data_IF_699525219633
#
_entry.id   IF_699525219633
#
_cell.length_a   1.000
_cell.length_b   1.000
_cell.length_c   1.000
_cell.angle_alpha   90.00
_cell.angle_beta   90.00
_cell.angle_gamma   90.00
#
_symmetry.space_group_name_H-M   'P 1'
#
loop_
_entity.id
_entity.type
_entity.pdbx_description
1 polymer ?
#
# COMPACT_ATOMS: atom_id res chain seq x y z
N UNK A 1 6.83 -14.72 4.33
CA UNK A 1 6.38 -15.34 5.09
C UNK A 1 4.97 -15.62 4.47
N UNK A 2 4.17 -16.45 5.04
CA UNK A 2 2.60 -16.50 4.32
C UNK A 2 1.66 -16.03 4.85
N UNK A 3 1.02 -15.62 3.55
CA UNK A 3 -0.73 -14.92 4.26
C UNK A 3 -1.06 -15.80 5.71
N UNK A 4 -1.21 -16.73 5.69
CA UNK A 4 -1.73 -17.75 6.95
C UNK A 4 -0.83 -17.61 8.02
N UNK A 5 0.45 -17.59 8.25
CA UNK A 5 1.53 -17.80 9.24
C UNK A 5 1.06 -16.30 9.48
N UNK A 6 1.28 -15.09 8.48
CA UNK A 6 0.74 -14.07 9.75
C UNK A 6 -0.51 -13.77 10.07
N UNK A 7 -2.04 -14.09 9.29
CA UNK A 7 -2.69 -14.17 10.00
C UNK A 7 -2.78 -14.93 11.33
N UNK A 8 -2.11 -16.32 11.85
CA UNK A 8 -1.62 -16.84 12.81
C UNK A 8 -1.12 -15.75 13.75
N UNK A 9 0.30 -15.06 13.63
CA UNK A 9 0.82 -14.17 14.38
C UNK A 9 -0.53 -12.51 14.49
N UNK A 10 -1.02 -12.01 13.71
CA UNK A 10 -1.68 -10.87 14.05
C UNK A 10 -2.96 -11.34 15.06
N UNK A 11 -2.99 -12.66 15.03
CA UNK A 11 -4.49 -13.04 15.64
C UNK A 11 -3.92 -12.90 17.58
N UNK A 12 -2.49 -13.42 17.49
CA UNK A 12 -2.48 -12.68 19.02
C UNK A 12 -2.66 -11.62 19.40
N UNK A 13 -2.78 -10.57 18.36
CA UNK A 13 -2.36 -9.36 19.03
C UNK A 13 -4.10 -8.50 19.73
N UNK A 14 -4.28 -7.85 20.55
CA UNK A 14 -5.41 -7.24 20.87
C UNK A 14 -5.92 -5.66 20.34
N UNK A 15 -5.60 -5.98 18.73
CA UNK A 15 -5.68 -4.92 17.56
C UNK A 15 -6.91 -4.97 16.55
N UNK A 16 -7.13 -4.14 15.98
CA UNK A 16 -8.32 -4.29 15.09
C UNK A 16 -8.11 -5.45 13.80
N UNK A 17 -6.59 -5.42 13.53
CA UNK A 17 -5.72 -5.99 12.98
C UNK A 17 -5.77 -7.30 13.84
N UNK A 18 -5.93 -7.30 14.15
CA UNK A 18 -5.48 -8.91 15.27
C UNK A 18 -7.39 -9.99 15.41
N UNK A 19 -8.43 -8.84 15.70
CA UNK A 19 -9.51 -9.22 15.12
C UNK A 19 -9.76 -10.14 14.15
N UNK A 20 -9.50 -9.02 13.12
CA UNK A 20 -9.48 -9.47 11.51
C UNK A 20 -8.89 -11.05 11.16
N UNK A 21 -7.84 -10.71 11.86
CA UNK A 21 -7.07 -12.01 11.75
C UNK A 21 -7.68 -13.27 12.57
N UNK A 22 -8.37 -13.16 13.62
CA UNK A 22 -9.04 -13.74 14.28
C UNK A 22 -10.12 -14.35 13.55
N UNK A 23 -11.27 -13.47 13.13
CA UNK A 23 -12.47 -13.73 12.08
C UNK A 23 -12.03 -14.43 10.85
N UNK A 24 -10.71 -14.32 10.11
CA UNK A 24 -10.12 -15.23 9.48
C UNK A 24 -10.39 -16.40 9.74
N UNK A 25 -9.37 -17.02 11.17
CA UNK A 25 -9.41 -18.26 11.34
C UNK A 25 -10.60 -18.85 11.35
N UNK A 26 -11.70 -18.48 11.88
CA UNK A 26 -13.16 -18.38 12.53
C UNK A 26 -13.80 -19.07 11.12
N UNK A 27 -13.53 -18.40 9.97
CA UNK A 27 -13.79 -18.75 8.76
C UNK A 27 -13.88 -19.58 8.08
N UNK A 28 -15.16 -20.15 7.67
CA UNK A 28 -14.87 -21.77 7.33
C UNK A 28 -14.92 -21.75 5.45
N UNK A 29 -14.88 -20.50 5.32
CA UNK A 29 -15.26 -20.46 3.59
C UNK A 29 -13.62 -19.34 3.15
N UNK A 30 -12.92 -19.72 4.23
CA UNK A 30 -11.63 -19.11 3.85
C UNK A 30 -11.02 -19.70 2.76
N UNK A 31 -10.76 -19.28 1.72
CA UNK A 31 -9.68 -19.48 0.62
C UNK A 31 -8.33 -20.15 1.21
N UNK A 32 -7.84 -20.67 2.50
CA UNK A 32 -6.79 -21.06 3.03
C UNK A 32 -5.42 -21.80 2.19
N UNK A 33 -5.68 -22.38 0.75
CA UNK A 33 -5.48 -23.18 -0.08
C UNK A 33 -4.94 -22.46 -1.25
N UNK A 34 -5.58 -20.87 -1.86
CA UNK A 34 -5.51 -20.39 -2.86
C UNK A 34 -4.47 -19.30 -2.82
N UNK A 35 -4.31 -18.84 -3.87
CA UNK A 35 -3.17 -18.10 -4.36
C UNK A 35 -3.10 -16.85 -3.03
N UNK A 36 -2.25 -16.23 -2.85
CA UNK A 36 -2.31 -14.80 -2.48
C UNK A 36 -3.38 -13.93 -2.89
N UNK A 37 -2.97 -13.62 -3.76
CA UNK A 37 -4.16 -12.55 -4.75
C UNK A 37 -5.47 -13.07 -4.26
N UNK A 38 -6.20 -14.16 -4.79
CA UNK A 38 -7.88 -14.90 -4.27
C UNK A 38 -7.58 -14.66 -3.50
N UNK A 39 -6.79 -14.89 -2.21
CA UNK A 39 -7.17 -14.75 -1.06
C UNK A 39 -7.39 -13.14 -0.38
N UNK A 40 -6.68 -12.18 -0.95
CA UNK A 40 -6.77 -10.86 -0.61
C UNK A 40 -7.69 -9.98 -2.17
N UNK A 41 -8.12 -10.66 -2.69
CA UNK A 41 -9.61 -10.27 -3.74
C UNK A 41 -10.90 -10.40 -2.79
N UNK A 42 -10.76 -12.04 -2.12
CA UNK A 42 -11.99 -12.77 -1.16
C UNK A 42 -11.64 -11.30 0.52
N UNK A 43 -10.71 -10.83 1.29
CA UNK A 43 -11.21 -10.43 1.88
C UNK A 43 -11.46 -8.98 1.78
N UNK A 44 -10.78 -7.93 0.14
CA UNK A 44 -11.10 -6.99 0.04
C UNK A 44 -13.16 -7.09 0.12
N UNK A 45 -13.46 -8.01 -1.13
CA UNK A 45 -14.68 -8.34 -0.82
C UNK A 45 -16.04 -8.30 -0.05
N UNK A 46 -15.49 -9.45 1.10
CA UNK A 46 -16.03 -9.74 2.22
C UNK A 46 -15.95 -8.22 3.35
N UNK A 47 -15.00 -7.93 3.48
CA UNK A 47 -14.55 -6.18 4.62
C UNK A 47 -15.51 -4.71 3.69
N UNK A 48 -15.72 -4.90 2.46
CA UNK A 48 -16.39 -4.20 1.74
C UNK A 48 -17.71 -3.94 2.11
N UNK A 49 -18.07 -4.86 2.17
CA UNK A 49 -19.27 -5.60 2.40
C UNK A 49 -20.35 -5.47 3.44
N UNK A 50 -19.14 -5.97 4.87
CA UNK A 50 -19.40 -5.34 6.00
C UNK A 50 -18.83 -3.96 6.49
N UNK A 51 -18.55 -2.71 5.62
CA UNK A 51 -18.30 -2.08 6.11
C UNK A 51 -16.66 -1.23 6.99
N UNK A 52 -15.96 -2.70 6.65
CA UNK A 52 -14.53 -3.25 7.64
C UNK A 52 -13.36 -3.18 6.58
N UNK A 53 -13.66 -2.26 5.73
CA UNK A 53 -12.31 -2.81 4.50
C UNK A 53 -11.28 -1.36 4.62
N UNK A 54 -11.34 -0.74 6.05
CA UNK A 54 -10.13 0.30 6.20
C UNK A 54 -9.06 -1.27 7.11
N UNK A 55 -9.80 -1.88 7.88
CA UNK A 55 -9.52 -2.67 8.43
C UNK A 55 -8.39 -3.75 7.93
N UNK A 56 -9.02 -4.09 6.61
CA UNK A 56 -8.40 -5.12 6.08
C UNK A 56 -7.34 -4.20 4.83
N UNK A 57 -7.34 -2.81 4.91
CA UNK A 57 -5.86 -2.36 3.91
C UNK A 57 -4.77 -2.01 4.76
N UNK A 58 -5.41 -1.75 6.06
CA UNK A 58 -4.57 -2.00 7.23
C UNK A 58 -3.46 -2.90 7.42
N UNK A 59 -4.08 -4.51 7.33
CA UNK A 59 -3.75 -5.62 7.70
C UNK A 59 -2.96 -5.60 6.78
N UNK A 60 -3.21 -5.60 5.29
CA UNK A 60 -2.55 -5.92 3.90
C UNK A 60 -1.61 -5.49 4.05
N UNK A 61 -1.51 -3.63 4.26
CA UNK A 61 -0.45 -3.05 4.10
C UNK A 61 0.92 -3.80 5.49
N UNK A 62 0.14 -3.95 6.67
CA UNK A 62 0.89 -4.99 7.00
C UNK A 62 1.82 -5.98 6.85
N UNK A 63 0.89 -6.84 6.18
CA UNK A 63 1.60 -8.06 5.04
C UNK A 63 2.71 -7.51 4.26
N UNK A 64 2.54 -6.61 4.05
CA UNK A 64 3.32 -6.46 2.85
C UNK A 64 4.55 -5.37 3.31
N UNK A 65 4.58 -4.93 4.35
CA UNK A 65 5.47 -4.46 5.12
C UNK A 65 6.67 -5.67 5.69
N UNK A 66 6.05 -6.75 5.42
CA UNK A 66 6.80 -7.72 6.09
C UNK A 66 7.66 -8.26 4.68
N UNK A 67 6.61 -8.50 3.26
CA UNK A 67 7.21 -9.63 2.64
C UNK A 67 7.66 -8.88 1.49
N UNK A 68 7.51 -7.39 1.64
CA UNK A 68 7.42 -6.63 0.02
C UNK A 68 8.90 -5.62 0.33
N UNK A 69 10.07 -5.85 -0.66
CA UNK A 69 11.26 -5.45 -0.08
C UNK A 69 11.13 -3.71 -0.45
N UNK A 70 10.52 -3.36 -1.85
CA UNK A 70 9.88 -2.18 -2.46
C UNK A 70 9.83 -1.08 -1.54
N UNK A 71 8.71 -1.84 -1.11
CA UNK A 71 7.76 -0.69 0.15
C UNK A 71 8.50 -0.57 1.22
N UNK A 72 9.67 -1.45 2.07
CA UNK A 72 10.21 -1.07 2.70
C UNK A 72 11.64 -0.13 2.83
N UNK A 73 11.91 -0.18 1.66
CA UNK A 73 12.60 0.77 0.78
C UNK A 73 12.38 2.42 1.02
N UNK A 74 11.20 2.62 0.18
CA UNK A 74 10.22 3.79 0.24
C UNK A 74 10.13 4.27 1.66
N UNK A 75 9.80 3.48 2.07
CA UNK A 75 9.54 3.56 4.03
C UNK A 75 10.26 4.07 4.44
N UNK A 76 11.68 3.14 4.47
CA UNK A 76 13.22 3.70 4.88
C UNK A 76 13.69 5.02 4.20
N UNK A 77 13.46 5.25 3.10
CA UNK A 77 13.67 6.98 2.47
C UNK A 77 13.02 7.94 2.94
N UNK A 78 11.41 7.80 3.00
CA UNK A 78 10.82 8.61 3.59
C UNK A 78 10.90 9.30 5.25
N UNK A 79 11.02 8.15 6.05
CA UNK A 79 11.93 8.18 7.51
C UNK A 79 13.14 8.60 7.27
N UNK A 80 14.05 8.56 6.65
CA UNK A 80 15.43 9.03 6.50
C UNK A 80 15.19 10.23 6.30
N UNK A 81 14.69 11.03 5.65
CA UNK A 81 14.06 12.30 4.76
C UNK A 81 13.54 12.97 6.03
N UNK A 82 12.93 12.17 6.84
CA UNK A 82 11.71 12.78 7.99
C UNK A 82 10.57 13.27 7.22
N UNK A 83 9.98 12.61 6.23
CA UNK A 83 8.82 13.00 5.45
C UNK A 83 7.58 13.07 6.47
N UNK A 84 6.81 14.35 6.78
CA UNK A 84 5.76 14.04 7.33
C UNK A 84 4.16 14.00 7.20
N UNK A 85 4.89 14.87 5.63
CA UNK A 85 3.05 15.03 4.90
C UNK A 85 3.49 15.39 3.63
N UNK A 86 2.75 15.32 2.18
CA UNK A 86 2.87 15.74 1.21
C UNK A 86 3.54 16.92 0.76
N UNK A 87 2.70 17.34 1.29
CA UNK A 87 3.44 19.51 1.40
C UNK A 87 4.89 19.29 1.73
N UNK A 88 5.48 18.48 2.99
CA UNK A 88 6.54 18.45 3.54
C UNK A 88 7.47 18.00 2.14
N UNK A 89 6.86 16.91 1.17
CA UNK A 89 7.50 15.92 0.72
C UNK A 89 8.06 16.99 -0.80
N UNK A 90 6.59 17.77 -1.03
CA UNK A 90 6.70 18.51 -2.29
C UNK A 90 8.01 20.06 -1.50
N UNK A 91 8.07 20.36 -0.50
CA UNK A 91 9.11 21.44 -0.69
C UNK A 91 10.38 20.34 -0.05
N UNK A 92 10.69 18.92 0.44
CA UNK A 92 11.53 18.92 -0.36
C UNK A 92 12.25 17.55 -1.67
N UNK A 93 11.47 18.10 -2.35
CA UNK A 93 11.74 17.73 -3.77
C UNK A 93 11.68 16.29 -4.27
N UNK A 94 10.54 15.68 -2.98
CA UNK A 94 10.64 14.30 -3.07
C UNK A 94 9.15 14.05 -3.73
N UNK A 95 8.11 15.23 -3.61
CA UNK A 95 6.58 14.72 -4.48
C UNK A 95 6.86 16.22 -5.04
N UNK A 96 5.66 16.29 -6.34
CA UNK A 96 5.35 17.43 -7.12
C UNK A 96 4.07 17.10 -7.53
N UNK A 97 3.45 18.30 -7.67
CA UNK A 97 1.98 17.97 -7.72
C UNK A 97 2.11 17.80 -9.43
N UNK A 98 1.50 16.94 -9.97
CA UNK A 98 1.05 16.09 -11.14
C UNK A 98 0.19 16.43 -12.15
N UNK A 99 -0.96 15.80 -12.11
CA UNK A 99 -2.59 15.83 -12.46
C UNK A 99 -3.03 15.61 -11.95
N UNK A 100 -4.51 16.49 -12.08
CA UNK A 100 -5.65 15.65 -11.32
C UNK A 100 -5.82 14.55 -10.81
N UNK A 101 -5.87 13.46 -12.07
CA UNK A 101 -5.89 11.93 -12.33
C UNK A 101 -4.99 11.48 -11.58
N UNK A 102 -3.72 12.08 -11.04
CA UNK A 102 -2.82 11.45 -10.83
C UNK A 102 -2.06 11.72 -9.16
N UNK A 103 -2.58 13.09 -8.51
CA UNK A 103 -2.42 13.69 -7.82
C UNK A 103 -1.23 14.60 -7.60
N UNK A 104 -0.31 13.76 -7.09
CA UNK A 104 0.97 13.88 -7.02
C UNK A 104 1.98 12.91 -7.74
N UNK A 105 3.41 13.16 -8.53
CA UNK A 105 4.15 12.40 -8.21
C UNK A 105 4.98 12.05 -7.48
N UNK A 106 5.51 11.30 -7.09
CA UNK A 106 6.32 10.85 -5.84
C UNK A 106 7.50 10.43 -6.51
N UNK A 107 9.00 10.65 -6.05
CA UNK A 107 10.16 10.31 -6.82
C UNK A 107 11.04 10.02 -5.85
N UNK A 108 11.51 8.47 -5.85
CA UNK A 108 12.27 8.16 -4.59
C UNK A 108 13.83 7.13 -5.64
N UNK A 109 15.00 8.53 -5.36
CA UNK A 109 16.14 7.75 -5.89
C UNK A 109 16.52 6.43 -5.14
N UNK A 110 16.57 5.35 -6.07
CA UNK A 110 16.80 4.02 -6.15
C UNK A 110 18.49 3.47 -5.64
N UNK A 111 19.12 4.28 -6.35
CA UNK A 111 20.37 4.34 -6.31
C UNK A 111 21.26 3.23 -6.64
N UNK A 112 22.20 2.18 -6.29
CA UNK A 112 23.13 1.06 -6.21
C UNK A 112 22.53 -0.22 -5.38
N UNK A 113 21.32 0.34 -4.62
CA UNK A 113 20.77 -0.92 -3.62
C UNK A 113 19.31 -0.86 -3.81
N UNK A 114 19.44 -1.41 -4.51
CA UNK A 114 17.71 -1.26 -5.05
C UNK A 114 17.40 -2.77 -4.92
N UNK A 115 15.91 -3.00 -4.74
CA UNK A 115 15.19 -4.54 -4.38
C UNK A 115 15.38 -5.20 -5.95
N UNK A 116 16.13 -5.93 -5.56
CA UNK A 116 15.96 -6.88 -6.96
C UNK A 116 14.43 -8.07 -7.56
N UNK A 117 13.82 -7.27 -6.50
CA UNK A 117 11.76 -7.55 -6.90
C UNK A 117 11.45 -6.77 -7.17
N UNK A 118 12.17 -5.39 -7.41
CA UNK A 118 11.50 -4.82 -7.42
C UNK A 118 10.13 -4.16 -8.31
N UNK A 119 10.31 -5.09 -9.77
CA UNK A 119 8.82 -5.08 -10.78
C UNK A 119 7.97 -6.06 -10.07
N UNK A 120 8.27 -7.28 -9.35
CA UNK A 120 7.10 -8.18 -8.70
C UNK A 120 6.66 -7.30 -7.79
N UNK A 121 7.38 -6.59 -6.91
CA UNK A 121 7.03 -5.81 -5.63
C UNK A 121 6.08 -4.71 -6.01
N UNK A 122 6.49 -3.87 -7.26
CA UNK A 122 5.39 -3.27 -7.43
C UNK A 122 4.52 -3.65 -7.77
N UNK A 123 3.82 -4.52 -8.55
CA UNK A 123 2.86 -5.37 -9.17
C UNK A 123 1.78 -5.23 -8.13
N UNK A 124 2.52 -5.91 -6.58
CA UNK A 124 1.49 -6.32 -5.66
C UNK A 124 0.92 -4.88 -4.93
N UNK A 125 2.25 -4.04 -4.68
CA UNK A 125 1.44 -2.63 -4.21
C UNK A 125 0.40 -2.02 -4.94
N UNK A 126 0.18 -2.29 -6.25
CA UNK A 126 -0.69 -1.69 -7.16
C UNK A 126 -2.47 -2.03 -6.63
N UNK A 127 -2.49 -2.50 -5.53
CA UNK A 127 -3.91 -3.22 -5.35
C UNK A 127 -4.43 -2.45 -3.82
N UNK A 128 -3.52 -2.06 -3.09
CA UNK A 128 -3.53 -1.46 -1.61
C UNK A 128 -4.33 -0.22 -1.99
N UNK A 129 -5.12 0.55 -0.65
CA UNK A 129 -5.47 1.68 -0.52
C UNK A 129 -6.19 2.15 -1.55
N UNK A 130 -6.76 0.97 -2.58
CA UNK A 130 -8.22 1.60 -3.84
C UNK A 130 -8.62 2.74 -3.35
N UNK A 131 -8.79 3.74 -4.18
CA UNK A 131 -9.84 4.55 -3.47
C UNK A 131 -10.71 5.49 -4.71
N UNK A 132 -11.77 5.38 -4.71
CA UNK A 132 -12.69 5.82 -5.96
C UNK A 132 -12.31 7.82 -5.69
N UNK A 133 -11.94 8.66 -6.59
CA UNK A 133 -11.16 10.10 -6.74
C UNK A 133 -12.44 10.61 -7.71
N UNK A 134 -13.30 11.34 -6.93
CA UNK A 134 -14.02 12.37 -8.40
C UNK A 134 -12.93 13.81 -8.47
N UNK A 135 -13.25 14.23 -9.61
CA UNK A 135 -12.37 14.82 -10.75
C UNK A 135 -13.26 16.08 -10.84
N UNK A 136 -12.86 17.09 -11.03
CA UNK A 136 -13.46 18.66 -11.19
C UNK A 136 -14.10 18.61 -12.34
N UNK A 137 -14.18 17.65 -13.57
CA UNK A 137 -14.88 17.47 -14.81
C UNK A 137 -16.13 16.74 -14.39
N UNK A 138 -16.45 16.00 -13.26
CA UNK A 138 -17.72 15.35 -12.57
C UNK A 138 -17.19 13.93 -13.33
N UNK A 139 -16.18 13.37 -13.41
CA UNK A 139 -15.38 12.34 -13.69
C UNK A 139 -15.16 11.23 -12.08
N UNK A 140 -14.98 9.92 -12.74
CA UNK A 140 -14.05 9.45 -11.56
C UNK A 140 -13.59 8.56 -11.88
N UNK A 141 -12.21 8.18 -10.98
CA UNK A 141 -11.18 7.31 -11.28
C UNK A 141 -10.83 6.55 -10.18
N UNK A 142 -10.18 5.52 -10.46
CA UNK A 142 -9.79 4.60 -9.65
C UNK A 142 -8.07 4.80 -9.04
N UNK A 143 -7.99 4.84 -7.90
CA UNK A 143 -6.46 5.71 -7.75
C UNK A 143 -6.03 4.49 -6.56
N UNK A 144 -4.58 4.17 -6.28
CA UNK A 144 -4.19 3.26 -5.71
C UNK A 144 -3.13 4.13 -4.98
N UNK A 145 -2.20 3.29 -4.04
CA UNK A 145 -1.54 3.57 -2.86
C UNK A 145 -0.20 3.79 -3.44
N UNK A 146 0.24 3.67 -4.75
CA UNK A 146 1.37 3.28 -6.07
C UNK A 146 0.90 3.26 -6.78
N UNK A 147 0.48 4.57 -8.05
CA UNK A 147 -0.51 4.17 -8.99
C UNK A 147 0.85 4.74 -10.43
N UNK A 148 0.88 3.41 -11.17
CA UNK A 148 1.44 4.21 -12.37
C UNK A 148 3.17 3.87 -12.01
N UNK A 149 3.81 3.01 -11.09
CA UNK A 149 5.36 3.16 -10.65
C UNK A 149 5.67 2.57 -12.29
N UNK A 150 7.07 3.25 -12.11
CA UNK A 150 8.13 2.96 -12.94
C UNK A 150 9.41 3.74 -12.81
N UNK A 151 10.26 3.18 -13.25
CA UNK A 151 11.82 3.21 -13.03
C UNK A 151 12.16 4.33 -14.12
N UNK A 152 12.20 5.72 -13.53
CA UNK A 152 12.65 6.69 -14.78
C UNK A 152 14.39 6.32 -14.73
N UNK A 153 14.84 7.86 -15.70
CA UNK A 153 16.09 8.38 -16.02
C UNK A 153 16.71 8.39 -14.27
N UNK A 154 18.37 7.73 -14.57
CA UNK A 154 19.16 7.86 -12.95
C UNK A 154 18.66 6.62 -12.11
N UNK A 155 18.01 5.95 -11.76
CA UNK A 155 17.62 4.81 -11.32
C UNK A 155 16.58 5.18 -9.99
N UNK A 156 15.47 5.85 -10.39
CA UNK A 156 14.68 6.88 -9.65
C UNK A 156 13.39 5.89 -9.75
N UNK A 157 12.12 5.07 -8.86
CA UNK A 157 11.52 4.83 -8.49
C UNK A 157 10.53 6.03 -8.83
N UNK A 158 9.31 5.85 -9.77
CA UNK A 158 8.35 7.13 -9.73
C UNK A 158 6.80 5.96 -9.61
N UNK A 159 6.13 6.86 -8.62
CA UNK A 159 4.70 6.70 -8.78
C UNK A 159 4.40 7.65 -8.36
N UNK A 160 2.42 7.63 -9.24
CA UNK A 160 1.53 8.92 -8.68
C UNK A 160 0.85 8.69 -7.65
N UNK A 161 0.20 9.26 -6.74
CA UNK A 161 -0.40 8.68 -5.02
C UNK A 161 -1.51 10.27 -5.03
N UNK A 162 -2.51 10.27 -4.55
CA UNK A 162 -3.28 11.26 -3.92
C UNK A 162 -2.83 11.61 -2.72
N UNK A 163 -3.41 12.53 -1.93
CA UNK A 163 -2.85 12.99 -0.74
C UNK A 163 -3.17 12.08 0.29
N UNK A 164 -4.38 11.90 0.24
CA UNK A 164 -5.07 10.62 0.64
C UNK A 164 -4.02 9.08 1.56
N UNK A 165 -3.88 8.57 0.01
CA UNK A 165 -3.03 7.82 -0.42
C UNK A 165 -1.65 8.03 0.16
N UNK A 166 -0.68 8.97 0.22
CA UNK A 166 0.45 9.25 0.56
C UNK A 166 0.49 9.67 2.69
N UNK A 167 -0.61 9.68 2.52
CA UNK A 167 -0.77 9.32 4.35
C UNK A 167 -1.00 8.45 5.12
N UNK A 168 -1.59 7.48 3.82
CA UNK A 168 -1.80 6.66 4.41
C UNK A 168 -0.10 6.00 4.17
N UNK A 169 0.80 5.64 3.07
CA UNK A 169 1.69 5.50 3.16
C UNK A 169 2.62 6.05 4.16
N UNK A 170 2.38 7.08 4.67
CA UNK A 170 3.24 7.65 5.92
C UNK A 170 2.58 6.62 7.35
N UNK A 171 1.34 6.17 7.16
CA UNK A 171 1.22 6.01 8.78
C UNK A 171 1.49 4.75 9.07
N UNK A 172 2.38 3.71 7.47
CA UNK A 172 3.11 2.53 7.81
C UNK A 172 4.46 3.22 8.56
N UNK A 173 5.53 4.21 8.62
CA UNK A 173 6.04 4.48 9.49
C UNK A 173 6.61 4.26 10.77
N UNK A 174 5.03 4.23 11.52
CA UNK A 174 4.65 3.32 12.58
C UNK A 174 5.79 2.55 13.16
#
# INVERSE_FOLDING_TARGET
MTINEFVRECSSIETPIGDLANDIIRDKDFPSDKANKEIFDYLDFQTRRNGTNEIFQKFFAEYLKKNNATLKFILEYLKDNNVQSIEDATDKNIAMPFIETCGYMVTIPLGSKYPETIMKDLDELKIINRQTVDLSDGGQIESYMIDNPNLGMEMALRFCCQKNQFNFLLSLLE
#
